data_IF_043717463370
#
_entry.id   IF_043717463370
#
_cell.length_a   1.000
_cell.length_b   1.000
_cell.length_c   1.000
_cell.angle_alpha   90.00
_cell.angle_beta   90.00
_cell.angle_gamma   90.00
#
_symmetry.space_group_name_H-M   'P 1'
#
loop_
_entity.id
_entity.type
_entity.pdbx_description
1 polymer ?
#
# COMPACT_ATOMS: atom_id res chain seq x y z
N UNK A 1 -20.23 -10.28 -3.19
CA UNK A 1 -19.64 -8.99 -3.32
C UNK A 1 -20.69 -8.00 -2.44
N UNK A 2 -21.61 -8.36 -2.17
CA UNK A 2 -22.28 -7.36 -0.98
C UNK A 2 -21.08 -7.47 0.36
N UNK A 3 -21.10 -8.17 1.22
CA UNK A 3 -19.92 -8.41 2.02
C UNK A 3 -18.67 -6.84 2.16
N UNK A 4 -17.78 -7.48 0.85
CA UNK A 4 -16.55 -6.72 0.07
C UNK A 4 -17.05 -4.87 0.03
N UNK A 5 -18.46 -4.78 -0.63
CA UNK A 5 -18.76 -3.60 -0.55
C UNK A 5 -19.55 -3.02 0.48
N UNK A 6 -20.12 -3.49 1.18
CA UNK A 6 -20.45 -3.05 2.62
C UNK A 6 -19.40 -2.96 3.94
N UNK A 7 -18.07 -3.71 4.09
CA UNK A 7 -16.84 -3.45 4.51
C UNK A 7 -16.62 -2.70 4.48
N UNK A 8 -16.28 -1.66 2.90
CA UNK A 8 -15.27 -0.09 2.89
C UNK A 8 -14.43 -0.58 2.25
N UNK A 9 -13.96 -2.16 2.19
CA UNK A 9 -12.68 -2.11 1.66
C UNK A 9 -12.97 -1.89 -0.04
N UNK A 10 -13.77 -1.35 -0.87
CA UNK A 10 -13.58 -1.66 -2.36
C UNK A 10 -13.56 -0.11 -2.64
N UNK A 11 -14.08 0.74 -1.54
CA UNK A 11 -13.99 2.24 -2.09
C UNK A 11 -12.40 2.76 -2.13
N UNK A 12 -11.38 1.96 -1.44
CA UNK A 12 -9.95 1.72 -1.66
C UNK A 12 -9.23 1.47 -3.25
N UNK A 13 -10.18 0.62 -3.93
CA UNK A 13 -9.58 -0.29 -4.72
C UNK A 13 -9.97 -0.11 -6.04
N UNK A 14 -8.82 -0.03 -7.40
CA UNK A 14 -9.40 0.43 -8.68
C UNK A 14 -8.80 1.55 -9.05
N UNK A 15 -8.97 1.97 -10.14
CA UNK A 15 -8.59 3.36 -11.10
C UNK A 15 -9.30 4.46 -10.15
N UNK A 16 -8.44 5.86 -10.38
CA UNK A 16 -9.15 6.63 -9.71
C UNK A 16 -9.91 7.03 -10.58
N UNK A 17 -10.65 6.90 -11.74
CA UNK A 17 -11.45 7.65 -12.70
C UNK A 17 -12.32 6.84 -12.98
N UNK A 18 -12.20 5.17 -12.23
CA UNK A 18 -13.63 4.12 -12.76
C UNK A 18 -13.93 3.40 -11.19
N UNK A 19 -14.86 2.96 -11.74
CA UNK A 19 -15.69 2.35 -10.29
C UNK A 19 -15.08 1.70 -9.51
N UNK A 20 -15.08 1.51 -7.77
CA UNK A 20 -14.58 1.00 -7.23
C UNK A 20 -14.54 -1.18 -7.42
N UNK A 21 -13.32 -1.68 -7.53
CA UNK A 21 -13.24 -3.07 -8.02
C UNK A 21 -13.32 -3.89 -6.44
N UNK A 22 -13.76 -4.85 -6.89
CA UNK A 22 -13.63 -5.97 -6.42
C UNK A 22 -12.78 -6.89 -6.30
N UNK A 23 -11.31 -7.32 -5.15
CA UNK A 23 -10.69 -8.81 -5.38
C UNK A 23 -11.65 -9.70 -5.69
N UNK A 24 -11.10 -10.18 -6.52
CA UNK A 24 -11.90 -11.18 -7.73
C UNK A 24 -11.76 -12.75 -6.47
N UNK A 25 -10.95 -12.89 -5.52
CA UNK A 25 -11.15 -13.92 -4.67
C UNK A 25 -12.15 -13.60 -3.63
N UNK A 26 -12.46 -15.02 -2.55
CA UNK A 26 -13.54 -14.51 -1.85
C UNK A 26 -12.97 -13.72 -0.02
N UNK A 27 -11.96 -12.44 -0.47
CA UNK A 27 -11.25 -12.32 0.43
C UNK A 27 -12.03 -11.51 1.85
N UNK A 28 -13.04 -11.34 1.56
CA UNK A 28 -14.46 -11.14 2.97
C UNK A 28 -14.43 -12.78 3.61
N UNK A 29 -14.47 -13.54 3.35
CA UNK A 29 -14.82 -15.06 3.77
C UNK A 29 -13.22 -15.52 4.18
N UNK A 30 -12.38 -15.24 3.63
CA UNK A 30 -10.58 -15.19 3.62
C UNK A 30 -10.50 -14.44 5.26
N UNK A 31 -10.88 -13.37 5.33
CA UNK A 31 -10.64 -12.27 6.70
C UNK A 31 -11.06 -13.10 7.77
N UNK A 32 -12.49 -13.29 7.73
CA UNK A 32 -13.20 -13.68 8.73
C UNK A 32 -12.94 -15.07 9.21
N UNK A 33 -12.28 -15.61 8.57
CA UNK A 33 -11.60 -17.71 8.66
C UNK A 33 -10.27 -17.15 9.42
N UNK A 34 -9.55 -16.20 8.98
CA UNK A 34 -8.62 -16.54 9.72
C UNK A 34 -8.77 -15.88 11.15
N UNK A 35 -9.87 -15.04 10.97
CA UNK A 35 -9.60 -14.41 12.20
C UNK A 35 -11.03 -15.49 13.34
N UNK A 36 -11.22 -16.30 12.45
CA UNK A 36 -12.37 -17.67 13.08
C UNK A 36 -11.14 -18.39 13.97
N UNK A 37 -10.08 -18.92 13.03
CA UNK A 37 -8.75 -19.98 13.23
C UNK A 37 -8.22 -19.19 14.62
N UNK A 38 -7.87 -17.83 14.59
CA UNK A 38 -7.37 -17.20 16.14
C UNK A 38 -7.99 -17.30 16.91
N UNK A 39 -9.32 -16.73 16.88
CA UNK A 39 -10.22 -16.89 17.81
C UNK A 39 -10.43 -18.57 18.59
N UNK A 40 -10.47 -19.52 18.00
CA UNK A 40 -10.97 -20.45 18.04
C UNK A 40 -9.98 -21.28 19.14
N UNK A 41 -8.47 -21.05 18.75
CA UNK A 41 -7.27 -21.33 18.56
C UNK A 41 -6.78 -20.31 19.95
N UNK A 42 -7.45 -19.27 20.61
CA UNK A 42 -7.42 -18.48 21.89
C UNK A 42 -8.22 -19.17 23.18
N UNK A 43 -10.00 -19.84 22.43
CA UNK A 43 -11.01 -20.12 23.05
C UNK A 43 -10.42 -21.68 23.39
N UNK A 44 -9.57 -22.28 22.74
CA UNK A 44 -8.77 -23.82 23.07
C UNK A 44 -8.03 -23.56 24.44
N UNK A 45 -7.24 -22.58 24.03
CA UNK A 45 -6.11 -22.52 25.09
C UNK A 45 -6.42 -22.26 26.34
N UNK A 46 -7.48 -20.75 26.68
CA UNK A 46 -8.28 -20.71 27.52
C UNK A 46 -9.13 -21.67 28.51
N UNK A 47 -9.89 -22.31 27.31
CA UNK A 47 -10.12 -23.79 28.26
C UNK A 47 -9.51 -24.73 28.64
N UNK A 48 -8.00 -25.14 28.23
CA UNK A 48 -7.17 -25.91 28.88
C UNK A 48 -6.57 -25.68 29.52
N UNK A 49 -6.26 -24.56 29.61
CA UNK A 49 -5.35 -23.69 31.15
C UNK A 49 -6.09 -22.87 32.01
N UNK A 50 -7.61 -22.81 31.96
CA UNK A 50 -7.95 -21.91 32.87
C UNK A 50 -9.49 -22.33 33.35
N UNK A 51 -10.19 -22.21 32.55
CA UNK A 51 -11.98 -22.69 33.16
C UNK A 51 -12.07 -23.65 32.81
N UNK A 52 -11.68 -24.41 31.74
CA UNK A 52 -12.28 -26.03 31.69
C UNK A 52 -13.65 -25.44 30.85
N UNK A 53 -13.75 -24.55 30.25
CA UNK A 53 -15.35 -23.96 29.50
C UNK A 53 -15.08 -23.91 28.23
N UNK A 54 -16.08 -24.18 27.84
CA UNK A 54 -16.16 -23.87 25.93
C UNK A 54 -16.44 -22.23 25.87
N UNK A 55 -16.73 -21.54 24.79
CA UNK A 55 -17.10 -20.40 24.71
C UNK A 55 -17.84 -20.02 23.25
N UNK A 56 -18.46 -19.24 23.35
CA UNK A 56 -19.31 -19.12 21.92
C UNK A 56 -18.50 -17.57 20.82
N UNK A 57 -18.18 -18.22 20.10
CA UNK A 57 -17.17 -16.65 18.79
C UNK A 57 -18.30 -16.68 17.92
N UNK A 58 -18.37 -15.19 18.17
CA UNK A 58 -19.28 -14.68 16.96
C UNK A 58 -18.42 -13.58 15.98
N UNK A 59 -18.54 -14.08 14.91
CA UNK A 59 -17.77 -12.84 14.17
C UNK A 59 -18.36 -12.68 12.72
N UNK A 60 -17.98 -10.96 11.84
CA UNK A 60 -19.04 -10.86 10.97
C UNK A 60 -17.86 -10.78 9.92
N UNK A 61 -18.28 -11.31 8.55
CA UNK A 61 -17.14 -11.38 7.70
C UNK A 61 -17.40 -9.76 6.92
N UNK A 62 -18.11 -8.92 6.92
CA UNK A 62 -18.09 -7.54 6.94
C UNK A 62 -17.08 -6.70 8.06
N UNK A 63 -17.18 -7.08 8.85
CA UNK A 63 -16.43 -6.28 10.14
C UNK A 63 -14.94 -7.08 9.89
N UNK A 64 -14.70 -8.24 10.30
CA UNK A 64 -13.47 -8.65 8.99
C UNK A 64 -12.40 -7.83 8.40
N UNK A 65 -13.19 -7.78 7.28
CA UNK A 65 -12.55 -6.81 5.52
C UNK A 65 -11.87 -5.45 6.48
N UNK A 66 -12.63 -4.61 7.49
CA UNK A 66 -11.91 -3.56 7.58
C UNK A 66 -10.88 -3.42 7.94
N UNK A 67 -9.89 -4.48 8.65
CA UNK A 67 -8.39 -4.57 8.85
C UNK A 67 -7.74 -4.26 7.00
N UNK A 68 -8.73 -5.08 6.20
CA UNK A 68 -7.88 -4.51 4.58
C UNK A 68 -7.98 -3.04 3.87
N UNK A 69 -8.41 -2.49 5.27
CA UNK A 69 -8.93 -1.00 4.71
C UNK A 69 -7.68 -0.09 4.88
N UNK A 70 -6.54 -0.58 5.83
CA UNK A 70 -5.46 0.87 6.10
C UNK A 70 -5.35 1.19 7.19
N UNK A 71 -6.55 1.12 7.70
CA UNK A 71 -7.63 2.45 8.52
C UNK A 71 -7.93 3.64 8.18
N UNK A 72 -8.17 3.64 7.21
CA UNK A 72 -8.65 4.61 6.38
C UNK A 72 -10.24 4.65 6.44
N UNK A 73 -10.99 3.54 6.83
CA UNK A 73 -12.04 3.57 7.11
C UNK A 73 -12.70 4.24 8.67
N UNK A 74 -11.04 4.49 9.36
CA UNK A 74 -11.51 5.79 10.49
C UNK A 74 -11.26 6.81 10.00
N UNK A 75 -10.34 7.29 8.75
CA UNK A 75 -9.59 8.98 8.71
C UNK A 75 -10.80 9.70 8.75
N UNK A 76 -12.24 9.58 8.49
CA UNK A 76 -12.95 10.97 9.24
C UNK A 76 -13.30 10.98 10.24
N UNK A 77 -13.38 9.54 11.10
CA UNK A 77 -13.56 10.38 12.67
C UNK A 77 -12.41 10.48 13.38
N UNK A 78 -11.33 10.35 12.67
CA UNK A 78 -10.49 10.82 13.42
C UNK A 78 -9.33 12.42 13.45
N UNK A 79 -9.98 12.81 12.51
CA UNK A 79 -9.96 14.20 11.31
C UNK A 79 -8.40 13.93 11.01
N UNK A 80 -7.85 13.13 10.09
CA UNK A 80 -7.12 12.54 9.72
C UNK A 80 -7.63 13.03 7.53
N UNK A 81 -6.73 12.97 6.44
CA UNK A 81 -6.81 12.85 5.57
C UNK A 81 -7.66 11.55 5.15
N UNK A 82 -8.49 11.54 4.06
CA UNK A 82 -9.41 10.64 3.02
C UNK A 82 -7.89 9.85 2.46
N UNK A 83 -8.15 8.56 1.96
CA UNK A 83 -7.05 8.32 0.83
C UNK A 83 -8.35 7.85 -0.33
N UNK A 84 -7.81 8.60 -1.48
CA UNK A 84 -8.51 8.41 -2.51
C UNK A 84 -7.82 6.76 -3.31
N UNK A 85 -8.69 6.31 -4.38
CA UNK A 85 -7.99 4.83 -4.81
C UNK A 85 -6.95 5.19 -6.23
N UNK A 86 -6.26 4.68 -6.31
CA UNK A 86 -5.14 4.89 -7.02
C UNK A 86 -4.52 3.50 -7.65
N UNK A 87 -4.74 3.09 -8.50
CA UNK A 87 -4.15 1.84 -9.39
C UNK A 87 -2.57 2.21 -9.91
N UNK A 88 -2.16 0.85 -9.05
CA UNK A 88 -0.30 1.29 -9.65
C UNK A 88 0.63 2.05 -8.94
N UNK A 89 -0.55 3.04 -7.79
CA UNK A 89 0.58 3.80 -7.15
C UNK A 89 0.05 4.28 -5.83
N UNK A 90 0.37 5.10 -5.39
CA UNK A 90 0.00 5.71 -4.42
C UNK A 90 0.16 7.20 -4.24
N UNK A 91 -0.63 8.57 -3.68
CA UNK A 91 -0.76 9.66 -4.26
C UNK A 91 -0.49 10.23 -2.61
N UNK A 92 0.31 10.89 -2.34
CA UNK A 92 0.87 11.53 -0.86
C UNK A 92 0.91 13.33 -1.43
N UNK A 93 0.47 13.84 -0.60
CA UNK A 93 0.75 15.37 -0.83
C UNK A 93 0.71 16.11 -1.98
N UNK A 94 -0.24 15.52 -2.80
CA UNK A 94 -0.49 15.35 -4.19
C UNK A 94 0.75 15.40 -5.18
N UNK A 95 1.62 14.47 -4.54
CA UNK A 95 3.14 13.56 -5.37
C UNK A 95 2.51 12.51 -5.74
N UNK A 96 2.13 11.91 -7.21
CA UNK A 96 2.25 10.78 -7.44
C UNK A 96 3.40 9.36 -7.51
N UNK A 97 3.43 8.34 -6.16
CA UNK A 97 4.42 7.82 -6.16
C UNK A 97 3.83 6.05 -6.69
N UNK A 98 4.81 6.41 -8.09
CA UNK A 98 4.08 4.98 -8.97
C UNK A 98 5.14 3.68 -8.48
N UNK A 99 4.05 2.60 -8.44
CA UNK A 99 4.60 1.44 -7.82
C UNK A 99 4.82 0.20 -8.74
N UNK A 100 4.04 0.63 -9.64
CA UNK A 100 3.66 -0.62 -10.44
C UNK A 100 4.04 -0.04 -12.12
N UNK A 101 4.94 -0.60 -12.96
CA UNK A 101 5.66 0.15 -14.04
C UNK A 101 5.12 -0.80 -15.50
N UNK A 102 4.57 -0.50 -16.40
CA UNK A 102 4.36 -1.38 -17.39
C UNK A 102 5.48 -2.16 -18.44
N UNK A 103 5.97 -3.38 -18.20
CA UNK A 103 7.09 -3.99 -19.23
C UNK A 103 6.69 -4.96 -20.16
N UNK A 104 7.27 -5.07 -21.33
CA UNK A 104 7.09 -5.76 -22.51
C UNK A 104 5.93 -6.72 -22.53
N UNK A 105 6.46 -7.54 -21.50
CA UNK A 105 5.42 -8.67 -21.44
C UNK A 105 4.21 -8.43 -20.25
N UNK A 106 4.34 -7.76 -19.14
CA UNK A 106 3.80 -7.35 -18.44
C UNK A 106 4.00 -6.18 -17.29
N UNK A 107 4.07 -6.29 -15.94
CA UNK A 107 4.21 -5.23 -15.09
C UNK A 107 5.36 -5.37 -14.36
N UNK A 108 6.17 -4.56 -13.68
CA UNK A 108 7.18 -4.84 -12.60
C UNK A 108 6.56 -3.86 -11.74
N UNK A 109 6.47 -4.53 -10.53
CA UNK A 109 6.94 -3.49 -8.84
C UNK A 109 8.02 -2.86 -8.80
N UNK A 110 8.28 -1.71 -8.76
CA UNK A 110 9.18 -1.00 -8.56
C UNK A 110 8.73 0.51 -8.02
N UNK A 111 9.37 0.67 -6.95
CA UNK A 111 9.72 1.85 -5.81
C UNK A 111 10.43 2.94 -5.68
N UNK A 112 10.12 3.68 -6.37
CA UNK A 112 11.13 4.82 -6.44
C UNK A 112 11.10 5.93 -5.00
N UNK A 113 10.95 5.15 -3.71
CA UNK A 113 10.37 6.10 -2.69
C UNK A 113 11.96 6.55 -2.31
N UNK A 114 11.68 7.37 -0.66
CA UNK A 114 12.81 8.14 -0.26
C UNK A 114 12.68 8.26 1.01
N UNK A 115 13.59 8.87 2.07
CA UNK A 115 13.14 8.70 3.25
C UNK A 115 14.15 7.52 4.08
N UNK A 116 14.54 7.74 5.66
CA UNK A 116 15.68 6.62 6.46
C UNK A 116 15.42 5.52 5.83
N UNK A 117 14.37 4.89 5.42
CA UNK A 117 13.79 3.37 5.39
C UNK A 117 14.35 3.04 3.68
N UNK A 118 13.79 4.11 2.95
CA UNK A 118 14.09 3.82 1.37
C UNK A 118 15.02 4.10 0.33
N UNK A 119 15.60 5.34 1.21
CA UNK A 119 16.61 5.92 0.52
C UNK A 119 17.83 4.81 -0.25
N UNK A 120 18.52 4.26 0.95
CA UNK A 120 19.47 3.28 0.79
C UNK A 120 19.16 2.26 -0.87
N UNK A 121 17.74 1.75 -0.54
CA UNK A 121 17.62 1.20 -1.61
C UNK A 121 17.57 1.78 -2.94
N UNK A 122 16.74 3.12 -2.58
CA UNK A 122 16.53 3.92 -4.04
C UNK A 122 18.01 4.04 -4.61
N UNK A 123 18.95 4.48 -4.05
CA UNK A 123 20.66 4.53 -4.23
C UNK A 123 20.76 3.85 -5.26
N UNK A 124 20.87 2.14 -4.62
CA UNK A 124 21.01 1.25 -5.18
C UNK A 124 20.21 1.07 -6.64
N UNK A 125 19.39 1.03 -6.93
CA UNK A 125 18.57 1.18 -7.48
C UNK A 125 18.78 2.37 -8.91
N UNK A 126 19.47 3.29 -8.39
CA UNK A 126 19.70 4.43 -9.45
C UNK A 126 21.26 3.85 -9.82
N UNK A 127 22.28 3.10 -8.98
CA UNK A 127 23.30 2.97 -9.18
C UNK A 127 23.43 2.15 -10.49
N UNK A 128 22.03 0.85 -10.11
CA UNK A 128 22.52 -0.30 -11.48
C UNK A 128 21.71 0.96 -12.85
N UNK A 129 20.72 1.66 -12.58
CA UNK A 129 20.33 2.55 -13.79
C UNK A 129 21.22 2.97 -14.34
N UNK A 130 22.37 3.66 -13.78
CA UNK A 130 23.03 4.53 -13.90
C UNK A 130 24.81 3.97 -14.76
N UNK A 131 24.32 2.53 -14.08
CA UNK A 131 25.55 1.19 -15.32
C UNK A 131 24.99 1.22 -16.42
N UNK A 132 23.65 0.83 -16.49
CA UNK A 132 23.15 0.35 -17.48
C UNK A 132 22.98 1.67 -18.41
N UNK A 133 22.99 3.01 -18.34
CA UNK A 133 23.35 4.25 -19.04
C UNK A 133 21.81 5.00 -19.58
N UNK A 134 20.95 4.68 -17.91
CA UNK A 134 19.76 5.16 -18.66
C UNK A 134 19.94 6.49 -17.17
N UNK A 135 20.47 6.57 -16.39
CA UNK A 135 20.35 8.28 -15.84
C UNK A 135 22.09 8.74 -15.72
N UNK A 136 22.13 9.87 -15.50
CA UNK A 136 23.45 10.88 -15.14
C UNK A 136 23.73 10.52 -13.79
N UNK A 137 25.11 11.29 -13.51
CA UNK A 137 25.57 11.31 -12.14
C UNK A 137 25.00 12.08 -11.65
N UNK A 138 24.46 13.45 -11.97
CA UNK A 138 23.43 13.49 -10.96
C UNK A 138 22.86 13.52 -10.12
N UNK A 139 21.49 12.38 -11.60
CA UNK A 139 20.70 12.56 -10.69
C UNK A 139 21.00 10.96 -9.81
N UNK A 140 22.00 10.00 -10.29
CA UNK A 140 22.56 8.91 -9.32
C UNK A 140 22.44 9.31 -7.48
N UNK A 141 23.36 10.31 -7.82
CA UNK A 141 23.92 11.27 -6.64
C UNK A 141 22.82 12.26 -5.96
N UNK A 142 21.28 12.29 -5.91
CA UNK A 142 20.76 12.67 -5.74
C UNK A 142 20.31 12.41 -4.10
N UNK A 143 20.19 12.97 -3.24
CA UNK A 143 19.78 12.76 -1.72
C UNK A 143 18.39 12.14 -1.57
N UNK A 144 18.78 10.92 -2.11
CA UNK A 144 17.84 9.85 -1.81
C UNK A 144 17.00 9.13 -0.51
N UNK A 145 17.93 9.92 0.67
CA UNK A 145 17.57 9.82 2.02
C UNK A 145 16.49 11.34 2.59
N UNK A 146 16.93 12.16 2.12
CA UNK A 146 16.24 13.47 2.24
C UNK A 146 15.29 13.85 0.99
N UNK A 147 15.23 13.48 0.05
CA UNK A 147 14.43 13.78 -1.29
C UNK A 147 13.10 14.21 -1.08
N UNK A 148 12.99 13.41 -0.04
CA UNK A 148 11.03 13.80 0.29
C UNK A 148 11.22 14.82 0.56
N UNK A 149 11.68 15.73 2.16
CA UNK A 149 11.86 16.73 2.32
C UNK A 149 11.85 17.81 1.16
N UNK A 150 12.99 17.42 0.47
CA UNK A 150 13.30 18.40 -0.90
C UNK A 150 12.34 18.63 -2.17
N UNK A 151 11.49 17.56 -1.75
CA UNK A 151 9.99 17.67 -2.67
C UNK A 151 9.23 17.96 -2.15
N UNK A 152 8.89 18.07 -1.03
CA UNK A 152 7.81 18.64 0.41
C UNK A 152 7.99 20.46 0.52
N UNK A 153 9.08 20.19 0.50
CA UNK A 153 9.60 22.09 0.77
C UNK A 153 9.75 22.55 -0.82
N UNK A 154 9.29 22.07 -2.12
CA UNK A 154 9.20 22.76 -3.48
C UNK A 154 11.06 23.47 -3.35
N UNK A 155 11.71 22.81 -2.69
CA UNK A 155 13.32 22.85 -3.20
C UNK A 155 13.81 21.88 -4.31
N UNK A 156 13.37 20.80 -4.89
CA UNK A 156 12.98 19.93 -5.99
C UNK A 156 11.54 20.09 -6.59
N UNK A 157 11.85 20.29 -7.66
CA UNK A 157 10.40 20.32 -7.99
C UNK A 157 9.90 19.11 -8.59
N UNK A 158 8.47 18.87 -8.28
CA UNK A 158 7.69 17.33 -8.37
C UNK A 158 8.29 17.00 -10.20
N UNK A 159 8.21 17.76 -11.13
CA UNK A 159 9.03 17.52 -12.73
C UNK A 159 9.96 16.84 -12.17
N UNK A 160 10.95 16.78 -11.76
CA UNK A 160 12.42 16.54 -11.57
C UNK A 160 12.01 15.26 -10.77
N UNK A 161 10.93 15.08 -10.07
CA UNK A 161 11.04 13.41 -9.79
C UNK A 161 9.81 12.53 -10.56
N UNK A 162 9.45 13.19 -11.39
CA UNK A 162 7.99 12.73 -13.04
C UNK A 162 9.76 12.43 -14.06
N UNK A 163 10.80 13.66 -13.87
CA UNK A 163 12.14 12.90 -14.83
C UNK A 163 12.47 11.63 -14.18
N UNK A 164 13.35 11.57 -13.03
CA UNK A 164 13.86 10.45 -12.28
C UNK A 164 12.76 9.11 -12.74
N UNK A 165 11.48 9.56 -12.54
CA UNK A 165 10.48 8.25 -12.97
C UNK A 165 10.87 7.29 -14.27
N UNK A 166 11.39 8.13 -15.59
CA UNK A 166 11.65 8.43 -16.94
C UNK A 166 12.84 7.13 -16.65
N UNK A 167 13.73 7.47 -16.07
CA UNK A 167 15.06 7.03 -15.71
C UNK A 167 14.55 5.61 -15.57
N UNK A 168 13.29 5.07 -14.68
CA UNK A 168 13.45 3.28 -14.28
C UNK A 168 12.12 2.74 -15.68
N UNK A 169 11.98 3.60 -16.37
CA UNK A 169 10.94 3.03 -17.51
C UNK A 169 11.60 2.85 -18.36
N UNK A 170 12.74 3.85 -19.25
CA UNK A 170 13.83 3.49 -20.80
C UNK A 170 14.81 2.38 -20.33
#
# INVERSE_FOLDING_TARGET
MTIMASGGQMVLTGDSDRSPLRIPLPQAYAHASAEAASAATIALYERENNSGLGQHIDLSAQASTLQASQTYMVAKAINAPESNREAGGVTVAGIYIQLMWPCADGHASVTVLFGTALGPYTRRLMEWIHEEGFCDEETLNKDWLNYADLLFSGTEPVEEYERVKQCVTD
#
